data_IF_751454953854
#
_entry.id   IF_751454953854
#
_cell.length_a   1.000
_cell.length_b   1.000
_cell.length_c   1.000
_cell.angle_alpha   90.00
_cell.angle_beta   90.00
_cell.angle_gamma   90.00
#
_symmetry.space_group_name_H-M   'P 1'
#
loop_
_entity.id
_entity.type
_entity.pdbx_description
1 polymer ?
#
# COMPACT_ATOMS: atom_id res chain seq x y z
N UNK A 1 -0.92 16.31 8.93
CA UNK A 1 -0.60 14.48 8.63
C UNK A 1 0.31 14.49 7.66
N UNK A 2 1.56 13.98 7.53
CA UNK A 2 2.41 13.50 6.61
C UNK A 2 2.35 12.33 5.92
N UNK A 3 2.33 12.25 4.57
CA UNK A 3 1.42 11.28 3.57
C UNK A 3 2.28 9.59 4.09
N UNK A 4 3.78 9.90 4.38
CA UNK A 4 4.43 8.15 5.52
C UNK A 4 3.53 8.06 6.35
N UNK A 5 3.10 9.07 7.35
CA UNK A 5 2.63 8.29 9.04
C UNK A 5 0.85 8.40 8.45
N UNK A 6 0.40 8.60 7.46
CA UNK A 6 -0.92 8.16 7.08
C UNK A 6 -0.53 6.99 6.37
N UNK A 7 0.36 6.06 5.31
CA UNK A 7 0.01 5.17 4.99
C UNK A 7 0.98 4.01 5.94
N UNK A 8 1.88 4.18 6.51
CA UNK A 8 2.52 3.22 7.22
C UNK A 8 2.02 2.77 8.49
N UNK A 9 1.13 3.84 9.05
CA UNK A 9 -0.21 3.38 10.35
C UNK A 9 -1.42 3.59 10.26
N UNK A 10 -2.09 4.55 9.34
CA UNK A 10 -3.27 4.36 9.15
C UNK A 10 -4.06 3.51 8.28
N UNK A 11 -3.16 3.89 7.46
CA UNK A 11 -3.66 2.81 5.82
C UNK A 11 -3.34 1.45 5.90
N UNK A 12 -2.67 1.44 6.29
CA UNK A 12 -2.00 0.20 6.78
C UNK A 12 -2.81 -1.00 7.77
N UNK A 13 -2.76 -0.39 9.07
CA UNK A 13 -3.93 -0.83 9.55
C UNK A 13 -5.12 -1.62 9.03
N UNK A 14 -6.03 -0.05 8.33
CA UNK A 14 -7.25 -0.20 7.65
C UNK A 14 -6.97 -1.44 6.46
N UNK A 15 -6.09 -1.81 5.68
CA UNK A 15 -5.95 -2.75 4.80
C UNK A 15 -6.02 -3.74 5.51
N UNK A 16 -4.65 -4.07 6.70
CA UNK A 16 -4.41 -5.37 7.14
C UNK A 16 -6.08 -5.71 7.72
N UNK A 17 -6.88 -4.55 8.49
CA UNK A 17 -7.66 -5.57 9.03
C UNK A 17 -9.33 -5.61 8.10
N UNK A 18 -9.07 -4.68 6.84
CA UNK A 18 -10.22 -5.21 5.59
C UNK A 18 -10.16 -6.47 5.27
N UNK A 19 -8.59 -6.59 5.07
CA UNK A 19 -8.43 -8.36 4.25
C UNK A 19 -7.85 -9.43 5.26
N UNK A 20 -8.31 -9.24 6.57
CA UNK A 20 -8.38 -10.64 7.15
C UNK A 20 -6.90 -11.14 7.65
N UNK A 21 -5.98 -9.86 7.79
CA UNK A 21 -4.83 -10.48 7.83
C UNK A 21 -3.94 -10.60 6.33
N UNK A 22 -4.72 -10.81 5.59
CA UNK A 22 -3.73 -10.82 3.82
C UNK A 22 -2.58 -9.83 3.42
N UNK A 23 -3.09 -8.69 3.83
CA UNK A 23 -2.35 -7.56 3.83
C UNK A 23 -1.58 -7.19 4.97
N UNK A 24 -0.40 -7.41 5.04
CA UNK A 24 0.33 -7.28 6.26
C UNK A 24 0.83 -5.85 6.65
N UNK A 25 1.31 -5.25 5.32
CA UNK A 25 2.37 -4.21 5.63
C UNK A 25 1.91 -3.35 4.73
N UNK A 26 1.76 -1.53 4.66
CA UNK A 26 1.57 -0.90 3.47
C UNK A 26 2.84 0.19 4.02
N UNK A 27 3.94 0.09 3.62
CA UNK A 27 4.82 1.28 3.58
C UNK A 27 5.06 2.48 2.59
N UNK A 28 5.49 3.60 2.82
CA UNK A 28 5.81 4.79 2.06
C UNK A 28 6.94 5.24 1.92
N UNK A 29 7.32 5.16 0.23
CA UNK A 29 8.84 4.86 -0.19
C UNK A 29 9.09 6.42 -0.98
N UNK A 30 10.18 6.82 -0.88
CA UNK A 30 10.38 8.30 -1.62
C UNK A 30 11.92 8.11 -2.25
N UNK A 31 11.59 7.80 -3.44
CA UNK A 31 13.00 7.58 -4.72
C UNK A 31 13.71 8.83 -4.79
N UNK A 32 14.65 9.59 -3.67
CA UNK A 32 15.40 11.21 -4.53
C UNK A 32 15.31 11.13 -5.31
N UNK A 33 16.40 10.26 -6.29
CA UNK A 33 17.13 10.47 -7.74
C UNK A 33 16.13 10.60 -8.25
N UNK A 34 14.68 10.34 -8.48
CA UNK A 34 13.75 10.23 -9.58
C UNK A 34 12.69 10.90 -9.00
N UNK A 35 12.60 11.58 -7.82
CA UNK A 35 11.62 12.21 -7.45
C UNK A 35 10.26 11.93 -7.61
N UNK A 36 10.28 10.43 -6.92
CA UNK A 36 8.85 9.09 -7.08
C UNK A 36 8.72 8.70 -5.94
N UNK A 37 6.95 9.25 -5.86
CA UNK A 37 6.45 8.43 -4.09
C UNK A 37 6.19 7.37 -4.79
N UNK A 38 6.57 6.27 -4.14
CA UNK A 38 5.52 4.90 -3.78
C UNK A 38 4.76 4.16 -2.48
N UNK A 39 4.18 3.37 -3.24
CA UNK A 39 3.46 2.27 -1.86
C UNK A 39 3.80 1.46 -2.10
N UNK A 40 4.38 0.92 -1.08
CA UNK A 40 4.68 -0.72 -1.04
C UNK A 40 4.12 -1.53 0.09
N UNK A 41 3.09 -2.79 -0.79
CA UNK A 41 2.03 -3.29 -0.53
C UNK A 41 2.54 -4.98 0.09
N UNK A 42 2.97 -4.99 1.07
CA UNK A 42 3.32 -7.04 1.58
C UNK A 42 1.77 -7.04 1.75
N UNK A 43 2.17 -8.92 1.00
CA UNK A 43 0.77 -9.77 1.46
C UNK A 43 1.05 -11.02 1.31
N UNK A 44 0.45 -11.62 1.91
CA UNK A 44 0.38 -13.46 2.02
C UNK A 44 -1.02 -13.79 1.37
N UNK A 45 -0.71 -14.94 1.11
CA UNK A 45 -1.55 -15.95 0.24
C UNK A 45 -1.49 -17.15 0.18
N UNK A 46 -2.44 -18.33 0.43
CA UNK A 46 -2.38 -19.72 0.87
C UNK A 46 -0.62 -20.56 0.04
N UNK A 47 -0.17 -19.94 -1.23
CA UNK A 47 0.75 -20.58 -1.86
C UNK A 47 1.87 -19.38 -1.66
N UNK A 48 2.33 -18.75 -0.70
CA UNK A 48 3.50 -17.67 -0.24
C UNK A 48 3.14 -16.32 0.36
N UNK A 49 4.02 -15.74 -0.26
CA UNK A 49 3.95 -13.92 0.18
C UNK A 49 4.46 -13.02 -0.88
N UNK A 50 3.79 -12.48 -1.65
CA UNK A 50 4.11 -11.11 -2.47
C UNK A 50 4.51 -9.66 -2.01
N UNK A 51 5.26 -8.68 -2.72
CA UNK A 51 5.52 -7.52 -2.66
C UNK A 51 4.80 -6.41 -3.96
N UNK A 52 3.99 -5.62 -3.92
CA UNK A 52 3.08 -4.66 -4.95
C UNK A 52 3.33 -3.34 -4.82
N UNK A 53 4.36 -2.62 -5.62
CA UNK A 53 4.58 -0.99 -5.58
C UNK A 53 3.51 -0.58 -6.40
N UNK A 54 3.07 0.21 -5.69
CA UNK A 54 2.25 1.12 -6.50
C UNK A 54 2.77 2.98 -6.54
N UNK A 55 3.10 3.67 -8.18
CA UNK A 55 3.39 4.74 -7.77
C UNK A 55 2.12 5.42 -7.29
N UNK A 56 2.59 6.86 -6.67
CA UNK A 56 1.62 7.52 -6.03
C UNK A 56 2.02 9.42 -5.64
N UNK A 57 2.95 9.57 -6.60
CA UNK A 57 3.79 11.03 -7.07
C UNK A 57 1.99 11.97 -7.19
N UNK A 58 2.46 13.10 -6.81
CA UNK A 58 1.55 13.86 -6.97
C UNK A 58 0.37 13.61 -6.32
N UNK A 59 0.15 12.49 -5.73
CA UNK A 59 -1.35 11.93 -4.95
C UNK A 59 -1.49 12.30 -3.49
N UNK A 60 -2.90 12.90 -3.54
CA UNK A 60 -2.96 13.45 -1.92
C UNK A 60 -3.16 12.00 -0.98
N UNK A 61 -3.63 12.84 0.05
CA UNK A 61 -3.77 11.24 0.85
C UNK A 61 -4.61 10.27 0.53
N UNK A 62 -5.81 10.36 0.07
CA UNK A 62 -7.17 10.19 -0.58
C UNK A 62 -6.90 9.24 -1.88
N UNK A 63 -6.19 9.89 -2.93
CA UNK A 63 -5.50 9.28 -4.04
C UNK A 63 -4.42 7.94 -3.66
N UNK A 64 -4.11 8.35 -2.57
CA UNK A 64 -2.91 7.07 -2.13
C UNK A 64 -3.86 6.29 -1.60
N UNK A 65 -5.11 6.37 -0.64
CA UNK A 65 -6.05 5.23 -0.31
C UNK A 65 -6.34 4.55 -1.55
N UNK A 66 -7.21 5.33 -2.27
CA UNK A 66 -7.57 5.03 -3.71
C UNK A 66 -7.08 4.06 -4.58
N UNK A 67 -5.65 4.56 -4.85
CA UNK A 67 -4.52 3.59 -5.09
C UNK A 67 -4.23 1.96 -4.76
N UNK A 68 -4.19 2.32 -3.37
CA UNK A 68 -3.77 1.48 -2.50
C UNK A 68 -5.51 0.17 -2.68
N UNK A 69 -5.92 0.49 -2.60
CA UNK A 69 -7.23 -0.03 -2.61
C UNK A 69 -7.49 -0.30 -3.96
N UNK A 70 -7.66 -0.11 -4.62
CA UNK A 70 -7.47 -0.53 -6.56
C UNK A 70 -6.78 -1.56 -6.53
N UNK A 71 -4.94 -1.72 -6.34
CA UNK A 71 -4.08 -2.21 -6.16
C UNK A 71 -4.33 -3.44 -5.33
N UNK A 72 -4.75 -3.48 -4.60
CA UNK A 72 -5.18 -4.91 -3.71
C UNK A 72 -6.40 -5.78 -4.43
N UNK A 73 -7.49 -5.31 -4.53
CA UNK A 73 -8.69 -5.83 -6.00
C UNK A 73 -7.88 -6.76 -7.16
N UNK A 74 -7.09 -5.85 -7.69
CA UNK A 74 -6.22 -6.51 -8.60
C UNK A 74 -5.55 -8.39 -8.65
N UNK A 75 -5.55 -8.45 -7.34
CA UNK A 75 -4.86 -9.24 -6.72
C UNK A 75 -5.92 -10.62 -6.42
N UNK A 76 -6.01 -11.86 -7.50
CA UNK A 76 -6.70 -12.70 -6.85
C UNK A 76 -6.49 -13.44 -5.57
N UNK A 77 -7.16 -12.82 -4.80
CA UNK A 77 -6.82 -13.00 -3.08
C UNK A 77 -7.11 -14.95 -2.75
N UNK A 78 -7.39 -16.02 -4.16
CA UNK A 78 -7.88 -16.65 -4.07
C UNK A 78 -7.03 -17.51 -3.59
#
# INVERSE_FOLDING_TARGET
MSKKRFVEFYLSAMMKAATGGQVQRVAYLYYDLQHVEVVRIEYEHAHGGGVREIPVTDLNLLGIAGAVIDGVKGVSLE
#
